data_IF_534796197499
#
_entry.id   IF_534796197499
#
_cell.length_a   1.000
_cell.length_b   1.000
_cell.length_c   1.000
_cell.angle_alpha   90.00
_cell.angle_beta   90.00
_cell.angle_gamma   90.00
#
_symmetry.space_group_name_H-M   'P 1'
#
loop_
_entity.id
_entity.type
_entity.pdbx_description
1 polymer ?
#
# COMPACT_ATOMS: atom_id res chain seq x y z
N UNK A 1 6.81 12.81 12.77
CA UNK A 1 6.64 14.32 12.50
C UNK A 1 7.88 14.51 13.52
N UNK A 2 8.44 14.61 14.82
CA UNK A 2 9.03 15.21 15.48
C UNK A 2 10.51 14.68 14.59
N UNK A 3 10.58 13.41 14.39
CA UNK A 3 11.77 13.45 13.84
C UNK A 3 12.61 14.39 12.60
N UNK A 4 11.02 14.15 11.51
CA UNK A 4 11.16 14.69 10.38
C UNK A 4 11.76 16.37 11.02
N UNK A 5 11.02 16.82 11.82
CA UNK A 5 11.24 17.97 11.95
C UNK A 5 12.69 18.74 12.69
N UNK A 6 13.26 17.80 13.75
CA UNK A 6 14.17 18.13 14.34
C UNK A 6 15.48 17.83 13.41
N UNK A 7 15.39 16.57 12.27
CA UNK A 7 16.53 16.36 11.58
C UNK A 7 16.62 17.86 10.31
N UNK A 8 15.30 18.24 9.94
CA UNK A 8 15.31 19.33 8.91
C UNK A 8 15.79 20.50 9.62
N UNK A 9 15.64 21.06 10.90
CA UNK A 9 16.28 21.80 11.68
C UNK A 9 17.37 21.98 12.23
N UNK A 10 17.78 20.56 12.18
CA UNK A 10 19.57 20.47 12.54
C UNK A 10 20.28 20.78 11.15
N UNK A 11 19.77 20.20 9.91
CA UNK A 11 20.57 20.83 8.81
C UNK A 11 20.72 21.80 8.58
N UNK A 12 19.48 22.56 8.76
CA UNK A 12 19.31 24.36 8.38
C UNK A 12 20.39 25.10 9.58
N UNK A 13 20.54 24.64 10.84
CA UNK A 13 21.20 24.65 11.88
C UNK A 13 22.41 25.06 11.59
N UNK A 14 23.09 23.52 11.48
CA UNK A 14 24.21 23.52 11.42
C UNK A 14 24.79 23.45 10.06
N UNK A 15 24.05 23.67 9.14
CA UNK A 15 24.74 23.72 7.50
C UNK A 15 24.95 22.45 7.09
N UNK A 16 24.92 20.87 7.71
CA UNK A 16 24.90 19.75 7.02
C UNK A 16 24.98 19.94 5.58
N UNK A 17 24.03 20.54 4.80
CA UNK A 17 24.29 20.76 3.51
C UNK A 17 25.57 20.69 2.97
N UNK A 18 26.01 22.01 3.36
CA UNK A 18 27.42 21.96 2.78
C UNK A 18 28.55 20.94 3.16
N UNK A 19 28.48 20.34 4.53
CA UNK A 19 29.04 19.03 4.96
C UNK A 19 29.01 17.93 3.47
N UNK A 20 27.95 18.30 2.75
CA UNK A 20 27.02 16.84 2.02
C UNK A 20 26.30 16.27 2.34
N UNK A 21 25.82 16.40 3.25
CA UNK A 21 24.33 15.40 3.48
C UNK A 21 23.28 15.53 2.31
N UNK A 22 22.69 14.81 1.87
CA UNK A 22 21.74 14.63 0.54
C UNK A 22 20.40 15.65 1.31
N UNK A 23 19.83 16.96 0.26
CA UNK A 23 18.86 16.49 0.94
C UNK A 23 17.64 17.07 -0.07
N UNK A 24 16.38 16.71 0.14
CA UNK A 24 15.49 16.37 -1.03
C UNK A 24 15.20 17.42 -1.97
N UNK A 25 15.66 18.58 -2.09
CA UNK A 25 16.00 20.05 -2.82
C UNK A 25 14.79 20.29 -3.61
N UNK A 26 14.79 20.94 -4.62
CA UNK A 26 13.65 22.18 -4.50
C UNK A 26 12.72 20.97 -5.05
N UNK A 27 11.48 20.80 -4.59
CA UNK A 27 10.19 20.44 -4.85
C UNK A 27 9.46 21.34 -5.71
N UNK A 28 8.36 21.00 -7.24
CA UNK A 28 7.92 22.10 -7.68
C UNK A 28 6.66 22.21 -6.74
N UNK A 29 6.38 23.71 -6.71
CA UNK A 29 4.73 24.00 -5.69
C UNK A 29 3.92 24.04 -6.31
N UNK A 30 3.34 23.21 -7.03
CA UNK A 30 2.29 22.79 -8.16
C UNK A 30 1.83 21.52 -8.11
N UNK A 31 -0.09 21.72 -8.04
CA UNK A 31 -0.33 20.82 -8.46
C UNK A 31 -0.30 19.59 -9.61
N UNK A 32 -0.33 18.54 -9.53
CA UNK A 32 -0.53 17.63 -10.43
C UNK A 32 -0.64 18.16 -11.88
N UNK A 33 -0.06 18.30 -12.95
CA UNK A 33 -1.31 19.19 -14.16
C UNK A 33 -1.86 18.30 -14.94
N UNK A 34 -2.86 18.15 -15.55
CA UNK A 34 -4.26 17.32 -16.34
C UNK A 34 -3.13 16.64 -17.03
N UNK A 35 -3.13 15.75 -17.91
CA UNK A 35 -2.89 14.43 -18.31
C UNK A 35 -3.42 13.69 -18.76
N UNK A 36 -3.80 13.28 -20.26
CA UNK A 36 -4.43 12.49 -20.82
C UNK A 36 -3.77 11.28 -20.89
N UNK A 37 -4.19 9.71 -20.41
CA UNK A 37 -3.81 8.78 -20.80
C UNK A 37 -3.21 8.52 -21.91
N UNK A 38 -2.01 7.76 -22.13
CA UNK A 38 -2.09 7.27 -23.52
C UNK A 38 -2.78 6.12 -24.24
N UNK A 39 -3.20 6.17 -25.21
CA UNK A 39 -4.36 4.94 -25.80
C UNK A 39 -3.32 4.22 -27.00
N UNK A 40 -2.06 3.56 -26.29
CA UNK A 40 -1.24 2.61 -27.62
C UNK A 40 -1.52 1.50 -26.72
N UNK A 41 -2.09 0.81 -28.31
CA UNK A 41 -2.44 -0.74 -27.98
C UNK A 41 -1.59 -1.69 -27.34
N UNK A 42 -0.44 -1.44 -27.91
CA UNK A 42 1.41 -2.09 -27.50
C UNK A 42 1.36 -2.10 -26.41
N UNK A 43 0.92 -0.91 -25.59
CA UNK A 43 1.49 -0.44 -24.45
C UNK A 43 0.50 -1.13 -23.36
N UNK A 44 -1.19 -1.17 -23.81
CA UNK A 44 -2.00 -1.40 -23.16
C UNK A 44 -1.90 -3.09 -22.85
N UNK A 45 -1.22 -3.81 -24.14
CA UNK A 45 -1.26 -5.23 -23.66
C UNK A 45 -0.30 -5.42 -23.04
N UNK A 46 0.75 -4.66 -22.74
CA UNK A 46 2.27 -5.31 -22.10
C UNK A 46 1.74 -4.66 -20.76
N UNK A 47 1.10 -3.70 -20.18
CA UNK A 47 0.78 -3.18 -18.98
C UNK A 47 -0.62 -4.01 -18.31
N UNK A 48 -1.24 -5.03 -19.39
CA UNK A 48 -2.47 -5.59 -18.46
C UNK A 48 -2.53 -6.48 -17.88
N UNK A 49 -1.18 -7.47 -17.52
CA UNK A 49 -1.12 -8.71 -16.54
C UNK A 49 -0.65 -8.26 -15.56
N UNK A 50 -0.12 -7.09 -15.09
CA UNK A 50 0.61 -6.01 -13.97
C UNK A 50 -0.73 -5.17 -13.37
N UNK A 51 -1.24 -4.88 -14.58
CA UNK A 51 -2.52 -4.43 -14.01
C UNK A 51 -3.47 -4.77 -13.19
N UNK A 52 -3.83 -6.26 -14.00
CA UNK A 52 -4.36 -6.47 -12.95
C UNK A 52 -4.25 -7.48 -11.70
N UNK A 53 -3.07 -7.79 -11.85
CA UNK A 53 -2.39 -8.19 -10.49
C UNK A 53 -2.64 -7.08 -9.49
N UNK A 54 -2.01 -5.91 -9.62
CA UNK A 54 -2.38 -4.55 -9.10
C UNK A 54 -3.52 -4.51 -8.71
N UNK A 55 -4.70 -4.86 -9.64
CA UNK A 55 -6.18 -4.26 -9.24
C UNK A 55 -6.47 -5.73 -8.06
N UNK A 56 -6.03 -6.74 -8.50
CA UNK A 56 -6.74 -7.91 -7.12
C UNK A 56 -6.16 -7.83 -6.47
N UNK A 57 -4.75 -7.10 -5.74
CA UNK A 57 -4.05 -7.14 -4.78
C UNK A 57 -4.60 -5.52 -3.99
N UNK A 58 -4.38 -4.62 -5.22
CA UNK A 58 -4.86 -3.20 -4.00
C UNK A 58 -6.66 -3.45 -3.68
N UNK A 59 -7.44 -4.48 -4.06
CA UNK A 59 -9.18 -4.57 -3.82
C UNK A 59 -8.67 -5.65 -2.43
N UNK A 60 -8.03 -6.76 -2.80
CA UNK A 60 -8.32 -7.52 -1.55
C UNK A 60 -7.43 -6.94 0.03
N UNK A 61 -6.38 -5.62 -0.65
CA UNK A 61 -5.68 -4.61 0.81
C UNK A 61 -7.06 -3.87 0.79
N UNK A 62 -7.74 -3.41 0.25
CA UNK A 62 -8.60 -2.27 0.69
C UNK A 62 -9.82 -2.81 1.22
N UNK A 63 -10.22 -3.92 0.66
CA UNK A 63 -11.41 -4.53 1.30
C UNK A 63 -11.03 -5.35 2.90
N UNK A 64 -9.65 -5.68 3.12
CA UNK A 64 -9.38 -6.43 4.23
C UNK A 64 -9.18 -5.15 5.48
N UNK A 65 -8.69 -4.12 4.83
CA UNK A 65 -8.71 -2.87 5.73
C UNK A 65 -10.68 -2.43 6.43
N UNK A 66 -11.03 -2.70 5.12
CA UNK A 66 -12.12 -1.49 5.28
C UNK A 66 -13.35 -3.08 6.28
N UNK A 67 -12.68 -3.85 6.10
CA UNK A 67 -13.87 -5.13 7.10
C UNK A 67 -13.24 -5.01 8.35
N UNK A 68 -12.06 -4.82 8.34
CA UNK A 68 -11.68 -4.89 10.06
C UNK A 68 -11.83 -3.54 10.41
N UNK A 69 -12.20 -2.24 9.97
CA UNK A 69 -12.52 -1.10 10.62
C UNK A 69 -14.30 -1.10 10.78
N UNK A 70 -15.01 -1.56 9.84
CA UNK A 70 -16.40 -1.94 9.68
C UNK A 70 -16.57 -2.93 10.75
N UNK A 71 -15.92 -3.74 11.31
CA UNK A 71 -16.06 -4.86 12.27
C UNK A 71 -15.91 -3.65 13.50
N UNK A 72 -14.90 -3.06 13.82
CA UNK A 72 -14.64 -2.36 15.31
C UNK A 72 -16.37 -1.37 15.35
N UNK A 73 -16.76 -0.64 14.18
CA UNK A 73 -18.36 0.20 13.92
C UNK A 73 -19.48 -0.42 13.90
N UNK A 74 -19.63 -2.05 14.12
CA UNK A 74 -20.25 -3.09 13.69
C UNK A 74 -21.40 -2.62 12.20
N UNK A 75 -20.88 -2.09 11.23
CA UNK A 75 -21.13 -1.85 10.13
C UNK A 75 -21.05 -2.90 8.89
N UNK A 76 -21.91 -2.44 8.18
CA UNK A 76 -21.60 -4.12 7.10
C UNK A 76 -20.82 -3.27 5.89
N UNK A 77 -19.87 -3.92 5.17
CA UNK A 77 -19.30 -3.34 3.86
C UNK A 77 -19.86 -4.03 2.83
N UNK A 78 -20.41 -3.27 1.57
CA UNK A 78 -20.34 -3.55 0.34
C UNK A 78 -18.83 -3.92 -0.22
N UNK A 79 -18.74 -5.23 -0.35
CA UNK A 79 -17.17 -4.99 -1.37
C UNK A 79 -17.40 -4.51 -2.86
N UNK A 80 -18.50 -4.44 -3.17
CA UNK A 80 -19.20 -4.43 -4.65
C UNK A 80 -18.51 -2.54 -4.74
N UNK A 81 -19.23 -2.04 -4.03
CA UNK A 81 -19.19 -0.71 -3.80
C UNK A 81 -17.65 -0.49 -3.72
N UNK A 82 -17.43 -0.74 -2.75
CA UNK A 82 -15.84 -0.57 -2.57
C UNK A 82 -14.65 -0.78 -4.28
N UNK A 83 -15.35 -1.75 -4.60
CA UNK A 83 -14.56 -2.11 -5.97
C UNK A 83 -14.35 -1.24 -6.72
N UNK A 84 -15.78 -0.76 -7.01
CA UNK A 84 -16.72 0.77 -8.03
C UNK A 84 -15.32 1.98 -7.63
N UNK A 85 -15.32 2.26 -5.95
CA UNK A 85 -14.88 3.54 -5.68
C UNK A 85 -13.69 3.75 -5.70
N UNK A 86 -12.92 2.11 -5.52
CA UNK A 86 -11.38 2.44 -5.90
C UNK A 86 -10.91 2.31 -7.19
N UNK A 87 -11.82 1.67 -8.11
CA UNK A 87 -11.68 2.13 -9.84
C UNK A 87 -12.41 3.20 -10.10
N UNK A 88 -12.69 4.32 -9.32
CA UNK A 88 -13.14 5.25 -10.11
C UNK A 88 -12.11 6.45 -9.69
N UNK A 89 -11.58 6.08 -8.19
CA UNK A 89 -10.22 6.69 -7.65
C UNK A 89 -8.91 6.76 -8.71
N UNK A 90 -8.91 5.57 -9.07
CA UNK A 90 -7.89 5.10 -10.06
C UNK A 90 -8.09 5.54 -11.27
N UNK A 91 -8.93 5.75 -11.81
CA UNK A 91 -10.09 6.24 -13.41
C UNK A 91 -9.51 8.21 -12.97
N UNK A 92 -9.86 8.40 -12.30
CA UNK A 92 -9.17 9.80 -11.30
C UNK A 92 -7.80 10.33 -11.34
N UNK A 93 -7.30 8.94 -10.90
CA UNK A 93 -5.37 9.56 -10.47
C UNK A 93 -4.95 9.41 -11.72
N UNK A 94 -5.57 8.74 -13.15
CA UNK A 94 -4.61 8.64 -14.46
C UNK A 94 -4.92 9.57 -15.26
N UNK A 95 -5.97 10.86 -15.07
CA UNK A 95 -5.79 11.98 -15.69
C UNK A 95 -4.89 12.74 -14.50
N UNK A 96 -4.13 12.42 -13.80
CA UNK A 96 -3.51 13.17 -13.25
C UNK A 96 -1.80 13.05 -13.27
N UNK A 97 -1.51 11.77 -14.21
CA UNK A 97 -0.57 11.29 -13.91
C UNK A 97 -0.14 10.94 -13.06
N UNK A 98 -0.90 10.41 -11.87
CA UNK A 98 -0.44 10.09 -10.83
C UNK A 98 -0.22 8.28 -10.73
N UNK A 99 -0.05 7.90 -9.54
CA UNK A 99 0.72 6.37 -9.34
C UNK A 99 -0.89 5.80 -8.80
N UNK A 100 -1.17 4.25 -9.13
CA UNK A 100 -2.21 3.69 -8.36
C UNK A 100 -2.26 3.79 -7.49
N UNK A 101 -3.50 3.89 -6.83
CA UNK A 101 -4.21 4.53 -5.39
C UNK A 101 -4.78 3.26 -4.94
N UNK A 102 -4.39 2.86 -3.55
CA UNK A 102 -5.35 1.63 -2.79
C UNK A 102 -5.64 1.83 -1.40
N UNK A 103 -6.63 1.66 -0.68
CA UNK A 103 -6.51 1.21 0.42
C UNK A 103 -5.80 1.61 1.67
N UNK A 104 -4.85 2.05 1.91
CA UNK A 104 -3.49 1.53 3.18
C UNK A 104 -4.05 1.91 4.44
N UNK A 105 -3.64 1.11 4.86
CA UNK A 105 -4.19 -0.01 6.40
C UNK A 105 -3.88 1.57 7.57
N UNK A 106 -2.22 2.07 7.31
CA UNK A 106 -1.83 3.11 8.51
C UNK A 106 -3.24 4.11 8.12
N UNK A 107 -3.03 4.61 7.04
CA UNK A 107 -3.49 5.99 6.84
C UNK A 107 -5.24 5.71 7.43
N UNK A 108 -5.91 5.04 7.18
CA UNK A 108 -7.25 4.40 7.46
C UNK A 108 -7.57 4.49 8.95
N UNK A 109 -6.51 3.81 9.41
CA UNK A 109 -6.45 3.74 10.86
C UNK A 109 -6.41 4.95 11.56
N UNK A 110 -5.73 5.72 11.63
CA UNK A 110 -5.31 7.14 11.86
C UNK A 110 -6.94 7.88 11.66
N UNK A 111 -7.40 8.09 10.69
CA UNK A 111 -8.42 8.33 10.23
C UNK A 111 -9.70 8.16 10.92
N UNK A 112 -9.63 7.12 11.00
CA UNK A 112 -11.00 6.12 12.25
C UNK A 112 -10.59 6.74 13.76
N UNK A 113 -9.39 6.53 14.27
CA UNK A 113 -9.62 6.86 15.58
C UNK A 113 -9.79 8.54 15.69
N UNK A 114 -9.37 9.17 14.96
CA UNK A 114 -9.27 10.36 14.52
C UNK A 114 -10.95 10.70 14.79
N UNK A 115 -11.83 9.89 14.49
CA UNK A 115 -13.31 10.09 14.80
C UNK A 115 -13.90 10.34 13.51
N UNK A 116 -13.27 10.13 11.87
CA UNK A 116 -13.74 10.57 10.78
C UNK A 116 -15.29 8.98 10.66
N UNK A 117 -16.34 9.66 10.01
CA UNK A 117 -17.17 8.91 9.70
C UNK A 117 -17.79 9.09 8.74
N UNK A 118 -17.27 9.76 7.82
CA UNK A 118 -18.02 9.68 6.38
C UNK A 118 -16.64 10.27 5.42
N UNK A 119 -16.94 9.54 4.14
CA UNK A 119 -15.88 10.12 2.99
C UNK A 119 -15.44 11.52 3.05
N UNK A 120 -16.29 12.44 3.42
CA UNK A 120 -15.83 13.68 3.17
C UNK A 120 -14.38 14.10 4.07
N UNK A 121 -14.27 13.18 5.10
CA UNK A 121 -12.62 12.89 5.88
C UNK A 121 -11.72 12.90 4.44
N UNK A 122 -11.88 12.44 3.57
CA UNK A 122 -10.89 11.88 2.38
C UNK A 122 -10.97 13.11 1.81
N UNK A 123 -11.65 14.19 1.42
CA UNK A 123 -11.40 15.14 0.64
C UNK A 123 -10.96 16.38 1.29
N UNK A 124 -11.12 16.28 2.58
CA UNK A 124 -10.47 17.10 3.40
C UNK A 124 -9.15 17.00 3.29
N UNK A 125 -8.71 15.94 3.71
CA UNK A 125 -7.02 15.35 3.35
C UNK A 125 -6.81 15.67 2.06
N UNK A 126 -7.49 15.31 1.20
CA UNK A 126 -6.59 15.73 -0.21
C UNK A 126 -6.64 17.37 0.14
N UNK A 127 -7.46 18.25 0.30
CA UNK A 127 -7.22 19.68 0.31
C UNK A 127 -6.33 20.08 1.30
N UNK A 128 -6.31 19.43 2.75
CA UNK A 128 -4.83 19.44 3.33
C UNK A 128 -3.58 19.34 2.70
N UNK A 129 -3.26 18.14 1.79
CA UNK A 129 -2.43 17.86 0.57
C UNK A 129 -2.43 18.74 0.10
N UNK A 130 -3.41 18.96 -1.35
CA UNK A 130 -3.00 20.13 -1.56
C UNK A 130 -2.15 21.28 -1.51
N UNK A 131 -2.94 21.89 -0.36
CA UNK A 131 -2.70 23.02 0.87
C UNK A 131 -1.20 22.93 1.05
N UNK A 132 -0.76 21.89 1.33
CA UNK A 132 0.30 21.86 1.91
C UNK A 132 1.65 21.53 0.59
N UNK A 133 1.47 20.94 -0.33
CA UNK A 133 2.00 20.61 -1.69
C UNK A 133 2.50 22.35 -1.94
N UNK A 134 1.44 23.07 -1.89
CA UNK A 134 1.40 24.88 -2.48
C UNK A 134 1.87 25.49 -1.84
N UNK A 135 2.33 25.41 -0.21
CA UNK A 135 2.77 26.54 0.54
C UNK A 135 3.66 25.46 1.41
N UNK A 136 3.92 24.50 1.84
CA UNK A 136 4.71 23.77 2.77
C UNK A 136 5.82 23.55 1.95
N UNK A 137 6.00 23.15 0.83
CA UNK A 137 7.01 22.50 -0.38
C UNK A 137 7.79 23.31 0.61
N UNK A 138 8.46 24.37 0.11
CA UNK A 138 9.96 25.23 0.61
C UNK A 138 10.53 24.31 1.89
N UNK A 139 9.39 24.38 2.92
CA UNK A 139 10.01 23.40 4.36
C UNK A 139 10.69 22.45 4.56
N UNK A 140 10.29 21.72 3.00
CA UNK A 140 11.01 20.15 2.66
C UNK A 140 12.08 20.22 2.21
N UNK A 141 12.92 21.36 1.65
CA UNK A 141 14.23 21.43 1.26
C UNK A 141 14.92 21.46 1.39
N UNK A 142 15.15 21.33 3.15
CA UNK A 142 16.12 21.52 3.75
C UNK A 142 16.31 19.66 4.50
N UNK A 143 15.20 18.93 3.68
CA UNK A 143 14.88 17.97 4.50
C UNK A 143 15.37 16.66 3.98
N UNK A 144 16.79 15.98 5.24
CA UNK A 144 17.23 14.89 4.90
C UNK A 144 17.02 13.63 4.15
N UNK A 145 17.51 13.12 2.74
CA UNK A 145 17.07 11.88 2.37
C UNK A 145 17.36 11.08 3.07
N UNK A 146 17.89 10.66 4.27
CA UNK A 146 18.46 9.35 5.13
C UNK A 146 17.27 9.75 5.89
N UNK A 147 16.74 10.79 6.64
CA UNK A 147 15.77 10.70 7.20
C UNK A 147 14.17 10.05 6.44
N UNK A 148 14.15 10.05 5.55
CA UNK A 148 12.79 9.92 4.84
C UNK A 148 12.75 8.34 4.52
N UNK A 149 14.50 7.82 4.38
CA UNK A 149 14.57 6.79 4.12
C UNK A 149 14.44 6.15 5.39
N UNK A 150 15.15 6.39 6.55
CA UNK A 150 14.44 5.79 8.06
C UNK A 150 13.18 5.97 8.07
N UNK A 151 12.07 6.63 7.70
CA UNK A 151 10.78 6.79 8.04
C UNK A 151 10.06 5.71 7.11
N UNK A 152 10.52 5.88 6.07
CA UNK A 152 10.54 4.78 4.78
C UNK A 152 10.30 2.92 5.80
N UNK A 153 11.70 2.43 6.32
CA UNK A 153 12.52 1.51 7.06
C UNK A 153 11.29 1.03 8.30
N UNK A 154 11.39 2.25 9.18
CA UNK A 154 10.47 1.72 10.47
C UNK A 154 9.09 1.60 9.97
N UNK A 155 8.30 2.19 8.97
CA UNK A 155 6.75 1.80 8.51
C UNK A 155 6.92 0.87 7.72
N UNK A 156 7.63 -0.19 7.02
CA UNK A 156 7.74 -0.96 6.23
C UNK A 156 7.79 -1.55 7.63
N UNK A 157 9.28 -2.04 8.69
CA UNK A 157 8.98 -2.97 9.27
C UNK A 157 8.27 -2.93 10.47
N UNK A 158 7.19 -1.96 10.26
CA UNK A 158 5.93 -1.91 11.55
C UNK A 158 4.99 -2.75 11.09
N UNK A 159 4.82 -3.12 9.24
CA UNK A 159 4.11 -4.12 8.56
C UNK A 159 4.44 -5.51 9.03
N UNK A 160 5.88 -5.51 9.40
CA UNK A 160 5.96 -7.06 9.48
C UNK A 160 5.21 -8.16 11.04
N UNK A 161 4.68 -8.76 10.37
CA UNK A 161 4.11 -9.46 11.35
C UNK A 161 4.72 -10.64 11.84
N UNK A 162 5.53 -10.78 12.50
CA UNK A 162 6.00 -11.54 12.87
C UNK A 162 5.36 -13.58 13.45
N UNK A 163 4.33 -12.37 14.13
CA UNK A 163 3.90 -13.49 14.96
C UNK A 163 2.58 -14.07 14.30
N UNK A 164 2.37 -13.74 12.82
CA UNK A 164 1.58 -14.25 12.07
C UNK A 164 2.14 -15.40 11.40
N UNK A 165 3.40 -15.51 10.80
CA UNK A 165 4.77 -16.41 10.40
C UNK A 165 4.52 -17.90 11.66
N UNK A 166 4.59 -17.26 12.69
CA UNK A 166 5.00 -18.33 14.21
C UNK A 166 3.38 -18.83 13.59
N UNK A 167 2.44 -18.05 14.09
CA UNK A 167 1.05 -19.13 13.73
C UNK A 167 0.87 -20.15 12.77
N UNK A 168 1.18 -19.32 11.64
CA UNK A 168 0.80 -19.93 10.90
C UNK A 168 2.03 -21.61 10.41
N UNK A 169 3.15 -21.74 10.74
CA UNK A 169 3.82 -22.93 10.87
C UNK A 169 3.65 -23.79 11.61
N UNK A 170 2.43 -23.17 12.64
CA UNK A 170 2.04 -24.20 13.72
C UNK A 170 0.89 -25.07 13.37
N UNK A 171 0.22 -23.82 12.72
CA UNK A 171 -1.48 -24.43 12.25
C UNK A 171 -1.28 -25.55 10.83
N UNK A 172 -0.34 -24.90 10.30
CA UNK A 172 -0.35 -25.20 8.82
C UNK A 172 1.22 -25.84 8.09
N UNK A 173 1.94 -26.45 8.05
CA UNK A 173 3.26 -26.53 7.14
C UNK A 173 2.95 -26.39 6.07
N UNK A 174 1.62 -26.49 5.20
CA UNK A 174 1.38 -26.45 3.77
C UNK A 174 1.44 -24.94 3.26
N UNK A 175 0.22 -24.40 4.05
CA UNK A 175 0.28 -22.50 4.40
C UNK A 175 1.41 -21.96 4.17
N UNK A 176 2.11 -22.23 5.29
CA UNK A 176 3.49 -21.70 5.58
C UNK A 176 4.59 -22.01 4.46
N UNK A 177 4.15 -23.19 3.72
CA UNK A 177 5.25 -22.94 2.81
C UNK A 177 5.18 -22.14 1.75
N UNK A 178 3.59 -21.97 1.46
CA UNK A 178 3.27 -21.11 -0.02
C UNK A 178 3.50 -19.79 0.99
N UNK A 179 3.39 -19.22 2.04
CA UNK A 179 4.16 -17.85 2.25
C UNK A 179 5.03 -18.09 2.27
N UNK A 180 6.23 -18.60 2.52
CA UNK A 180 7.35 -18.67 2.46
C UNK A 180 8.25 -18.61 1.01
N UNK A 181 7.48 -19.53 0.00
CA UNK A 181 8.18 -19.62 -0.96
C UNK A 181 7.66 -17.92 -1.49
N UNK A 182 6.29 -17.43 -1.55
CA UNK A 182 6.01 -15.94 -1.80
C UNK A 182 6.90 -15.05 -1.64
N UNK A 183 7.11 -14.91 0.07
CA UNK A 183 8.56 -13.98 0.13
C UNK A 183 9.31 -14.02 -0.48
N UNK A 184 10.06 -15.41 -0.28
CA UNK A 184 11.50 -15.41 -1.12
C UNK A 184 11.42 -15.36 -2.30
N UNK A 185 10.53 -15.60 -3.60
CA UNK A 185 10.13 -15.43 -4.80
C UNK A 185 10.07 -13.92 -5.02
N UNK A 186 9.49 -13.18 -4.11
CA UNK A 186 9.21 -11.58 -3.94
C UNK A 186 10.68 -11.03 -3.52
N UNK A 187 11.33 -11.34 -2.86
CA UNK A 187 12.94 -10.99 -2.76
C UNK A 187 13.74 -10.95 -3.92
N UNK A 188 13.69 -12.35 -4.59
CA UNK A 188 14.81 -12.71 -5.26
C UNK A 188 14.11 -11.95 -6.66
N UNK A 189 13.02 -12.45 -7.02
CA UNK A 189 12.53 -11.89 -8.78
C UNK A 189 11.36 -10.93 -8.90
N UNK A 190 11.05 -10.83 -7.55
CA UNK A 190 10.55 -9.50 -7.66
C UNK A 190 8.51 -9.31 -7.10
N UNK A 191 7.94 -8.46 -7.22
CA UNK A 191 6.67 -8.83 -6.63
C UNK A 191 5.73 -9.64 -7.37
N UNK A 192 5.57 -9.46 -8.60
CA UNK A 192 4.96 -9.99 -9.62
C UNK A 192 4.92 -11.88 -10.08
N UNK A 193 6.42 -11.97 -10.29
CA UNK A 193 6.59 -13.81 -10.01
C UNK A 193 6.20 -14.33 -8.48
N UNK A 194 6.59 -13.02 -7.10
CA UNK A 194 6.23 -13.58 -6.31
C UNK A 194 4.96 -13.94 -5.87
N UNK A 195 4.05 -12.88 -6.35
CA UNK A 195 1.95 -13.01 -6.14
C UNK A 195 1.53 -14.20 -6.76
N UNK A 196 2.14 -14.59 -8.22
CA UNK A 196 1.97 -15.75 -8.84
C UNK A 196 2.17 -17.05 -8.48
N UNK A 197 3.39 -16.62 -7.95
CA UNK A 197 3.86 -17.60 -7.09
C UNK A 197 2.84 -18.67 -6.36
N UNK A 198 3.09 -17.43 -5.12
CA UNK A 198 1.91 -17.49 -4.26
C UNK A 198 0.28 -18.04 -4.66
N UNK A 199 -0.10 -17.35 -5.41
CA UNK A 199 -1.69 -17.57 -5.98
C UNK A 199 -1.61 -19.52 -6.70
N UNK A 200 -0.46 -19.20 -7.39
CA UNK A 200 -0.54 -20.75 -7.98
C UNK A 200 -0.16 -21.99 -6.72
N UNK A 201 0.73 -21.71 -6.01
CA UNK A 201 0.38 -22.62 -5.05
C UNK A 201 -0.14 -22.59 -3.59
N UNK A 202 -1.07 -21.64 -3.48
CA UNK A 202 -2.28 -21.65 -2.64
C UNK A 202 -3.18 -22.45 -3.36
N UNK A 203 -3.71 -22.15 -4.96
CA UNK A 203 -4.27 -22.80 -5.43
C UNK A 203 -4.41 -24.57 -5.23
N UNK A 204 -3.05 -24.86 -5.83
CA UNK A 204 -2.99 -26.10 -5.70
C UNK A 204 -2.87 -26.89 -4.71
N UNK A 205 -2.58 -26.46 -3.45
CA UNK A 205 -2.67 -26.62 -2.19
C UNK A 205 -4.47 -26.72 -1.86
N UNK A 206 -5.18 -26.12 -2.16
CA UNK A 206 -6.27 -25.96 -2.06
C UNK A 206 -7.15 -27.35 -2.81
N UNK A 207 -6.48 -27.09 -4.02
CA UNK A 207 -7.45 -28.53 -4.95
C UNK A 207 -7.03 -29.53 -4.22
N UNK A 208 -5.37 -29.66 -3.96
CA UNK A 208 -5.29 -31.17 -3.48
C UNK A 208 -6.16 -31.10 -1.82
N UNK A 209 -5.82 -30.47 -1.10
CA UNK A 209 -7.06 -30.80 -0.29
C UNK A 209 -8.49 -30.86 -0.42
N UNK A 210 -8.69 -30.45 -1.62
CA UNK A 210 -10.59 -30.66 -1.76
C UNK A 210 -10.91 -32.05 -2.34
N UNK A 211 -9.22 -32.71 -3.14
CA UNK A 211 -9.54 -33.54 -3.64
C UNK A 211 -9.53 -34.88 -2.90
N UNK A 212 -9.32 -35.21 -1.35
CA UNK A 212 -9.05 -35.77 -0.70
C UNK A 212 -10.38 -35.63 0.31
N UNK A 213 -11.36 -36.48 -0.06
CA UNK A 213 -12.77 -36.52 0.76
C UNK A 213 -12.26 -36.79 2.17
N UNK A 214 -12.44 -36.32 3.26
CA UNK A 214 -12.45 -37.06 4.45
C UNK A 214 -13.56 -37.96 4.55
N UNK A 215 -13.43 -39.40 4.50
CA UNK A 215 -13.90 -40.90 4.32
C UNK A 215 -14.46 -40.78 6.26
N UNK A 216 -15.40 -40.40 6.95
CA UNK A 216 -15.45 -40.97 8.10
C UNK A 216 -16.63 -42.48 7.83
N UNK A 217 -15.85 -43.77 8.99
CA UNK A 217 -16.56 -44.42 9.38
C UNK A 217 -17.60 -44.72 10.43
N UNK A 218 -18.78 -44.35 9.95
CA UNK A 218 -20.14 -44.37 11.08
C UNK A 218 -20.29 -45.70 11.45
N UNK A 219 -19.75 -46.30 12.58
CA UNK A 219 -19.76 -47.66 13.03
C UNK A 219 -21.81 -46.97 13.37
#
# INVERSE_FOLDING_TARGET
>A
IAAVAASTLAVVAFGFEDAGVKVVGAIPQSLPPFTVPLFDAALWQQLAVPALLLSIIGFVESVSVAQTLAAKKRQRLDPDQELIGLGAANVAASFTGGYPVTGGFARSVVNFDAGAETPAAGAFTAVGIAVAALFLTPLLHSLPIATLAATIIVAVLSLVEFKTLRTVWHYSRADFAAMAATILVTLLLGVEPGVMAGVGLSLALFLWRSSRPHAAIVG
#
